data_IF_714995041289
#
_entry.id   IF_714995041289
#
_cell.length_a   1.000
_cell.length_b   1.000
_cell.length_c   1.000
_cell.angle_alpha   90.00
_cell.angle_beta   90.00
_cell.angle_gamma   90.00
#
_symmetry.space_group_name_H-M   'P 1'
#
loop_
_entity.id
_entity.type
_entity.pdbx_description
1 polymer ?
#
# COMPACT_ATOMS: atom_id res chain seq x y z
N UNK A 1 0.65 9.45 -5.98
CA UNK A 1 1.44 9.18 -5.95
C UNK A 1 2.65 9.66 -5.07
N UNK A 2 3.11 9.99 -4.61
CA UNK A 2 4.34 10.14 -4.24
C UNK A 2 5.78 9.32 -3.74
N UNK A 3 6.94 10.31 -4.80
CA UNK A 3 7.89 9.43 -4.63
C UNK A 3 9.46 10.44 -4.21
N UNK A 4 10.34 9.88 -3.57
CA UNK A 4 11.16 11.18 -3.49
C UNK A 4 12.45 10.05 -2.93
N UNK A 5 13.59 10.35 -3.00
CA UNK A 5 14.97 9.94 -2.70
C UNK A 5 15.74 10.91 -2.34
N UNK A 6 16.95 10.34 -1.77
CA UNK A 6 17.93 11.22 -1.21
C UNK A 6 19.41 10.03 -1.15
N UNK A 7 20.33 10.34 -1.73
CA UNK A 7 21.18 9.34 -1.28
C UNK A 7 20.96 7.76 -2.33
N UNK A 8 21.13 6.96 -0.65
CA UNK A 8 20.56 5.41 -1.09
C UNK A 8 19.55 5.10 -0.15
N UNK A 9 18.38 6.13 0.10
CA UNK A 9 17.23 5.71 1.05
C UNK A 9 16.45 6.11 -0.04
N UNK A 10 15.42 5.92 -0.02
CA UNK A 10 13.83 6.34 -0.77
C UNK A 10 12.50 5.79 -0.38
N UNK A 11 11.58 6.78 -0.67
CA UNK A 11 10.54 6.39 -0.47
C UNK A 11 9.54 6.26 -1.50
N UNK A 12 8.07 5.19 -1.50
CA UNK A 12 7.15 5.44 -2.77
C UNK A 12 5.72 5.08 -1.40
N UNK A 13 4.70 6.51 -1.68
CA UNK A 13 3.59 6.38 -0.63
C UNK A 13 2.52 6.97 -1.65
N UNK A 14 1.29 5.96 -1.50
CA UNK A 14 0.15 6.44 -1.78
C UNK A 14 -0.97 5.18 -1.53
N UNK A 15 -2.06 5.60 -2.61
CA UNK A 15 -3.65 4.77 -2.65
C UNK A 15 -3.46 3.43 -3.92
N UNK A 16 -3.38 2.67 -3.74
CA UNK A 16 -3.38 1.27 -3.87
C UNK A 16 -5.02 0.69 -4.47
N UNK A 17 -5.49 0.41 -5.53
CA UNK A 17 -6.41 -0.60 -5.61
C UNK A 17 -5.76 -2.31 -5.84
N UNK A 18 -5.99 -2.77 -4.72
CA UNK A 18 -6.06 -4.30 -4.70
C UNK A 18 -7.20 -4.78 -5.18
N UNK A 19 -7.04 -5.51 -6.11
CA UNK A 19 -8.62 -6.24 -6.49
C UNK A 19 -7.85 -7.32 -7.29
N UNK A 20 -9.24 -8.62 -7.35
CA UNK A 20 -8.96 -9.60 -7.58
C UNK A 20 -10.26 -10.73 -7.57
N UNK A 21 -10.40 -12.26 -8.10
CA UNK A 21 -11.67 -12.75 -8.19
C UNK A 21 -11.25 -13.99 -7.10
N UNK A 22 -12.31 -14.17 -6.60
CA UNK A 22 -12.60 -14.83 -5.15
C UNK A 22 -12.72 -16.56 -5.65
N UNK A 23 -12.61 -16.99 -4.84
CA UNK A 23 -12.32 -18.59 -5.37
C UNK A 23 -14.13 -19.10 -5.75
N UNK A 24 -15.44 -18.23 -4.73
CA UNK A 24 -16.58 -18.74 -5.82
C UNK A 24 -17.21 -17.82 -6.69
N UNK A 25 -16.04 -17.22 -7.15
CA UNK A 25 -15.87 -16.02 -8.74
C UNK A 25 -16.16 -14.75 -8.61
N UNK A 26 -17.08 -13.98 -7.63
CA UNK A 26 -17.13 -13.03 -7.14
C UNK A 26 -15.71 -12.16 -7.22
N UNK A 27 -16.00 -10.86 -8.32
CA UNK A 27 -14.79 -9.82 -7.68
C UNK A 27 -14.70 -9.40 -6.38
N UNK A 28 -13.51 -8.77 -6.03
CA UNK A 28 -13.21 -8.22 -5.08
C UNK A 28 -12.51 -6.87 -5.52
N UNK A 29 -12.26 -5.59 -4.69
CA UNK A 29 -11.75 -4.48 -4.48
C UNK A 29 -11.81 -3.98 -3.72
N UNK A 30 -10.52 -3.30 -2.89
CA UNK A 30 -9.96 -2.73 -1.90
C UNK A 30 -9.26 -1.67 -2.02
N UNK A 31 -9.43 0.00 -1.57
CA UNK A 31 -8.14 0.80 -1.90
C UNK A 31 -7.46 0.52 -0.32
N UNK A 32 -6.17 0.60 -0.25
CA UNK A 32 -5.47 0.12 0.66
C UNK A 32 -4.40 1.82 0.61
N UNK A 33 -3.87 2.39 1.58
CA UNK A 33 -2.52 3.17 1.48
C UNK A 33 -1.57 2.29 1.77
N UNK A 34 -0.58 2.75 0.85
CA UNK A 34 1.11 2.15 1.36
C UNK A 34 2.10 2.68 1.49
N UNK A 35 2.97 2.55 2.10
CA UNK A 35 4.25 2.96 2.01
C UNK A 35 5.63 2.21 2.51
N UNK A 36 6.31 2.48 1.22
CA UNK A 36 7.45 1.25 0.65
C UNK A 36 8.47 2.30 1.25
N UNK A 37 9.38 1.88 1.91
CA UNK A 37 10.82 2.14 1.98
C UNK A 37 12.18 1.76 0.92
N UNK A 38 12.94 1.92 0.29
CA UNK A 38 13.71 1.38 -0.86
C UNK A 38 15.02 1.53 0.35
N UNK A 39 16.57 1.02 -0.43
CA UNK A 39 17.65 1.19 -0.16
C UNK A 39 18.55 1.26 -1.21
N UNK A 40 18.83 1.84 -1.72
CA UNK A 40 19.92 1.25 -2.73
C UNK A 40 21.15 0.36 -2.29
N UNK A 41 21.30 -0.67 -3.06
CA UNK A 41 21.97 -1.52 -2.78
C UNK A 41 23.19 -2.26 -4.10
N UNK A 42 24.42 -1.89 -4.38
CA UNK A 42 25.34 -2.49 -5.77
C UNK A 42 24.41 -1.12 -6.96
N UNK A 43 24.22 -0.06 -6.82
CA UNK A 43 23.36 0.66 -8.11
C UNK A 43 21.99 -0.12 -7.96
N UNK A 44 21.29 -0.98 -7.16
CA UNK A 44 19.75 -1.54 -7.26
C UNK A 44 18.89 -1.23 -6.19
N UNK A 45 17.29 -0.35 -6.18
CA UNK A 45 16.89 0.33 -5.23
C UNK A 45 16.46 -1.28 -4.59
N UNK A 46 16.46 -1.62 -3.46
CA UNK A 46 15.67 -3.03 -3.18
C UNK A 46 14.44 -2.53 -1.98
N UNK A 47 13.44 -3.04 -2.05
CA UNK A 47 12.45 -2.57 -1.04
C UNK A 47 12.98 -3.55 0.42
N UNK A 48 12.80 -2.50 1.43
CA UNK A 48 13.39 -3.25 2.65
C UNK A 48 11.98 -2.78 3.98
N UNK A 49 11.47 -2.30 3.68
CA UNK A 49 10.12 -2.38 4.47
C UNK A 49 8.62 -1.74 3.70
N UNK A 50 7.44 -2.29 3.98
CA UNK A 50 6.50 -2.13 3.64
C UNK A 50 5.41 -1.87 4.46
N UNK A 51 4.58 -0.68 4.51
CA UNK A 51 3.56 -0.63 5.29
C UNK A 51 2.29 -0.50 4.50
N UNK A 52 1.24 -1.01 4.36
CA UNK A 52 -0.13 -1.65 3.94
C UNK A 52 -0.68 -1.23 4.67
N UNK A 53 -2.20 -0.43 4.71
CA UNK A 53 -3.07 -0.16 5.62
C UNK A 53 -4.05 0.26 5.31
N UNK A 54 -5.91 -0.35 5.84
CA UNK A 54 -7.46 0.51 5.50
C UNK A 54 -7.38 1.23 6.69
N UNK A 55 -8.68 2.24 6.92
CA UNK A 55 -9.16 2.73 7.66
C UNK A 55 -9.67 1.75 8.85
N UNK A 56 -10.21 2.19 9.72
CA UNK A 56 -10.92 1.59 10.51
C UNK A 56 -12.08 2.39 11.15
N UNK A 57 -13.22 2.28 11.22
CA UNK A 57 -14.20 2.65 12.16
C UNK A 57 -13.80 2.36 13.61
N UNK A 58 -13.50 3.59 14.57
CA UNK A 58 -12.75 3.72 15.81
C UNK A 58 -13.93 2.76 16.77
N UNK A 59 -15.19 2.96 16.47
CA UNK A 59 -16.34 2.76 17.72
C UNK A 59 -16.45 1.34 17.42
N UNK A 60 -16.44 0.65 15.81
CA UNK A 60 -16.90 -0.58 15.73
C UNK A 60 -15.53 -1.85 15.82
N UNK A 61 -14.35 -1.20 15.87
CA UNK A 61 -12.70 -1.19 14.68
C UNK A 61 -13.20 -2.10 13.79
N UNK A 62 -14.32 -1.84 12.98
CA UNK A 62 -14.05 -2.47 11.63
C UNK A 62 -13.11 -1.92 10.69
N UNK A 63 -12.71 -2.79 9.60
CA UNK A 63 -12.06 -1.81 8.72
C UNK A 63 -13.31 -1.35 7.78
N UNK A 64 -12.65 -0.42 6.92
CA UNK A 64 -13.54 0.37 6.00
C UNK A 64 -12.79 0.51 4.44
N UNK A 65 -13.29 -1.16 3.80
CA UNK A 65 -12.99 -1.42 3.08
C UNK A 65 -13.86 -0.53 1.80
N UNK A 66 -14.97 -0.08 1.76
CA UNK A 66 -15.99 0.53 1.01
C UNK A 66 -15.42 2.18 0.33
N UNK A 67 -14.18 2.86 0.79
CA UNK A 67 -13.90 4.25 0.89
C UNK A 67 -13.27 3.82 -0.45
N UNK A 68 -13.46 5.49 -1.18
CA UNK A 68 -12.87 5.90 -2.44
C UNK A 68 -11.71 6.40 -2.18
N UNK A 69 -10.82 6.83 -3.04
CA UNK A 69 -10.13 8.18 -2.91
C UNK A 69 -10.35 9.76 -2.84
#
# INVERSE_FOLDING_TARGET
LHIEASGELGYATGLQMISGMLKHGQKSGMWVRFTSLYRKVDGKWLDFHDHVSVPADIESGKAMLELQP
#
